data_IF_880638825582
#
_entry.id   IF_880638825582
#
_cell.length_a   1.000
_cell.length_b   1.000
_cell.length_c   1.000
_cell.angle_alpha   90.00
_cell.angle_beta   90.00
_cell.angle_gamma   90.00
#
_symmetry.space_group_name_H-M   'P 1'
#
loop_
_entity.id
_entity.type
_entity.pdbx_description
1 polymer ?
#
# COMPACT_ATOMS: atom_id res chain seq x y z
N UNK A 1 -1.53 21.99 -1.62
CA UNK A 1 -2.74 22.19 -0.28
C UNK A 1 -2.48 23.40 0.90
N UNK A 2 -2.91 24.34 0.96
CA UNK A 2 -3.08 25.35 1.66
C UNK A 2 -2.71 25.42 2.79
N UNK A 3 -1.81 25.35 3.91
CA UNK A 3 -2.11 25.06 5.56
C UNK A 3 -2.69 26.07 6.39
N UNK A 4 -3.43 27.26 6.01
CA UNK A 4 -4.07 27.92 6.83
C UNK A 4 -4.12 27.60 8.24
N UNK A 5 -4.32 28.15 9.46
CA UNK A 5 -5.45 27.56 10.26
C UNK A 5 -6.83 27.93 10.65
N UNK A 6 -7.08 28.77 9.47
CA UNK A 6 -8.77 29.10 9.41
C UNK A 6 -9.40 27.91 8.69
N UNK A 7 -8.34 27.08 8.06
CA UNK A 7 -8.92 25.66 7.22
C UNK A 7 -8.87 24.76 7.55
N UNK A 8 -9.71 24.31 8.88
CA UNK A 8 -9.68 23.10 9.25
C UNK A 8 -9.35 21.50 8.17
N UNK A 9 -8.82 20.97 8.32
CA UNK A 9 -8.41 19.81 7.54
C UNK A 9 -8.64 18.45 8.20
N UNK A 10 -9.34 17.52 7.82
CA UNK A 10 -8.91 15.98 8.48
C UNK A 10 -8.20 15.23 7.72
N UNK A 11 -7.79 14.13 8.41
CA UNK A 11 -7.31 13.30 7.70
C UNK A 11 -6.90 12.28 8.52
N UNK A 12 -6.54 10.86 7.57
CA UNK A 12 -6.40 9.23 8.23
C UNK A 12 -5.27 9.34 8.45
N UNK A 13 -4.89 8.22 9.08
CA UNK A 13 -3.39 7.56 10.07
C UNK A 13 -3.38 6.40 9.46
N UNK A 14 -2.61 5.83 8.66
CA UNK A 14 -2.74 4.76 8.65
C UNK A 14 -1.79 3.59 7.94
N UNK A 15 -0.89 2.43 8.62
CA UNK A 15 -0.05 1.90 7.83
C UNK A 15 -0.42 1.34 6.35
N UNK A 16 0.69 1.76 5.59
CA UNK A 16 0.00 1.01 4.15
C UNK A 16 -0.22 -0.54 4.13
N UNK A 17 0.84 -1.30 4.65
CA UNK A 17 0.68 -2.61 5.55
C UNK A 17 -0.68 -3.36 5.60
N UNK A 18 -1.53 -2.22 6.29
CA UNK A 18 -2.81 -2.47 6.89
C UNK A 18 -4.13 -2.61 6.14
N UNK A 19 -4.07 -1.64 4.91
CA UNK A 19 -4.93 -1.61 3.95
C UNK A 19 -4.93 -2.77 3.74
N UNK A 20 -6.38 -3.35 2.99
CA UNK A 20 -6.95 -4.26 2.19
C UNK A 20 -7.57 -3.59 0.67
N UNK A 21 -7.42 -4.55 0.17
CA UNK A 21 -8.05 -4.50 -1.21
C UNK A 21 -8.92 -5.55 -1.85
N UNK A 22 -10.46 -6.03 -2.66
CA UNK A 22 -10.43 -7.28 -2.92
C UNK A 22 -9.73 -7.90 -4.14
N UNK A 23 -8.84 -6.85 -4.53
CA UNK A 23 -8.00 -7.73 -5.45
C UNK A 23 -6.38 -7.50 -5.21
N UNK A 24 -6.04 -6.75 -3.87
CA UNK A 24 -4.83 -7.32 -3.26
C UNK A 24 -4.63 -8.53 -2.69
N UNK A 25 -3.28 -8.59 -2.56
CA UNK A 25 -2.13 -9.93 -2.21
C UNK A 25 -2.34 -10.28 -0.57
N UNK A 26 -3.34 -9.58 0.20
CA UNK A 26 -3.44 -9.79 1.96
C UNK A 26 -2.23 -8.67 2.33
N UNK A 27 -1.72 -7.91 1.59
CA UNK A 27 -0.91 -6.76 2.13
C UNK A 27 -1.15 -5.20 1.48
N UNK A 28 -1.25 -4.45 1.84
CA UNK A 28 -1.47 -2.94 1.16
C UNK A 28 -0.17 -2.63 0.33
N UNK A 29 -0.51 -2.55 -1.10
CA UNK A 29 -0.12 -1.88 -1.92
C UNK A 29 -0.10 -0.23 -2.54
N UNK A 30 0.70 -0.33 -3.45
CA UNK A 30 0.52 1.47 -3.86
C UNK A 30 -1.01 1.22 -5.00
N UNK A 31 -1.31 -0.06 -5.35
CA UNK A 31 -2.86 0.00 -5.82
C UNK A 31 -4.46 0.63 -5.09
N UNK A 32 -4.13 -0.51 -3.63
CA UNK A 32 -4.66 -0.39 -2.69
C UNK A 32 -4.85 1.13 -1.72
N UNK A 33 -3.14 1.69 -1.89
CA UNK A 33 -3.34 2.95 -1.51
C UNK A 33 -4.07 4.14 -2.32
N UNK A 34 -3.62 4.12 -3.50
CA UNK A 34 -4.81 4.81 -4.40
C UNK A 34 -5.97 4.78 -4.41
N UNK A 35 -6.61 3.48 -4.58
CA UNK A 35 -8.06 3.21 -4.10
C UNK A 35 -8.67 4.07 -2.58
N UNK A 36 -7.30 3.77 -1.54
CA UNK A 36 -8.43 4.57 -0.44
C UNK A 36 -7.82 5.96 -0.22
N UNK A 37 -6.94 6.02 -1.32
CA UNK A 37 -6.77 7.55 -1.34
C UNK A 37 -8.14 8.33 -1.77
N UNK A 38 -8.83 7.66 -3.32
CA UNK A 38 -10.33 7.98 -3.75
C UNK A 38 -11.26 8.20 -2.35
N UNK A 39 -11.37 6.99 -1.71
CA UNK A 39 -12.33 7.05 -0.91
C UNK A 39 -12.17 7.88 0.29
N UNK A 40 -10.91 7.92 0.87
CA UNK A 40 -10.84 9.12 1.78
C UNK A 40 -11.20 10.60 1.19
N UNK A 41 -10.95 10.65 0.23
CA UNK A 41 -11.38 12.42 -0.64
C UNK A 41 -13.12 11.89 -1.05
N UNK A 42 -13.89 11.13 -1.28
CA UNK A 42 -15.09 11.03 -1.03
C UNK A 42 -15.96 11.48 -0.09
N UNK A 43 -14.88 10.95 1.25
CA UNK A 43 -15.93 11.16 2.44
C UNK A 43 -15.14 12.63 3.00
N UNK A 44 -14.42 13.45 2.28
CA UNK A 44 -13.95 14.58 2.51
C UNK A 44 -12.51 15.07 3.52
N UNK A 45 -12.29 13.51 3.20
CA UNK A 45 -10.30 13.58 4.26
C UNK A 45 -9.25 14.50 3.35
N UNK A 46 -8.61 15.08 3.53
CA UNK A 46 -7.58 16.28 3.05
C UNK A 46 -6.42 15.60 2.64
N UNK A 47 -6.07 14.58 3.81
CA UNK A 47 -4.78 13.91 4.22
C UNK A 47 -4.91 12.57 4.12
N UNK A 48 -3.97 11.81 3.75
CA UNK A 48 -3.30 10.78 4.31
C UNK A 48 -2.17 10.46 4.89
N UNK A 49 -1.72 9.92 5.91
CA UNK A 49 -0.55 10.31 6.29
C UNK A 49 -0.60 8.65 6.81
N UNK A 50 0.94 7.85 6.26
CA UNK A 50 1.37 7.12 6.14
C UNK A 50 2.78 6.74 7.76
N UNK A 51 2.68 5.13 7.61
CA UNK A 51 3.99 5.01 8.63
C UNK A 51 5.07 5.39 7.40
N UNK A 52 6.23 4.93 8.02
CA UNK A 52 7.14 4.65 7.10
C UNK A 52 7.09 3.47 6.36
N UNK A 53 7.36 3.90 4.78
CA UNK A 53 7.28 3.01 3.98
C UNK A 53 8.40 2.43 3.63
N UNK A 54 9.57 2.24 3.95
CA UNK A 54 10.87 1.96 3.88
C UNK A 54 11.22 0.97 4.02
N UNK A 55 12.25 0.09 3.27
CA UNK A 55 12.23 -1.05 3.44
C UNK A 55 12.69 -2.19 4.54
N UNK A 56 12.00 -2.62 5.26
CA UNK A 56 12.21 -3.06 6.73
C UNK A 56 12.95 -4.58 7.24
N UNK A 57 13.55 -4.12 8.46
CA UNK A 57 14.60 -5.68 8.90
C UNK A 57 13.84 -6.35 8.97
N UNK A 58 14.00 -7.99 10.03
CA UNK A 58 13.49 -9.14 10.14
C UNK A 58 12.44 -9.00 10.98
N UNK A 59 12.64 -7.81 11.77
CA UNK A 59 11.36 -7.35 12.99
C UNK A 59 10.47 -6.78 12.36
N UNK A 60 9.84 -6.79 10.89
CA UNK A 60 8.76 -6.04 9.82
C UNK A 60 8.65 -4.62 10.89
N UNK A 61 9.63 -4.04 11.38
CA UNK A 61 9.04 -2.73 12.47
C UNK A 61 9.24 -1.63 11.24
N UNK A 62 8.09 -0.66 11.14
CA UNK A 62 8.41 0.73 9.91
C UNK A 62 9.77 1.19 10.30
N UNK A 63 9.87 1.24 11.68
CA UNK A 63 11.18 2.62 12.18
C UNK A 63 11.96 1.60 12.46
N UNK A 64 12.73 0.33 11.78
CA UNK A 64 13.85 -0.24 12.31
C UNK A 64 14.34 -0.74 10.13
N UNK A 65 14.19 0.39 9.61
CA UNK A 65 14.66 0.51 8.07
C UNK A 65 16.06 0.18 7.97
N UNK A 66 16.33 -0.57 6.89
CA UNK A 66 17.85 -1.07 6.65
C UNK A 66 18.31 -0.12 5.73
N UNK A 67 17.48 0.57 4.81
CA UNK A 67 17.75 1.76 3.88
C UNK A 67 16.78 3.17 4.43
N UNK A 68 17.13 3.86 4.26
CA UNK A 68 16.11 5.21 4.69
C UNK A 68 15.96 5.86 3.02
N UNK A 69 16.40 4.88 1.89
CA UNK A 69 16.03 5.28 0.60
C UNK A 69 15.24 4.36 -0.01
N UNK A 70 15.62 3.12 0.04
CA UNK A 70 14.43 1.88 -0.20
C UNK A 70 13.38 2.29 0.15
N UNK A 71 12.38 1.68 -0.50
CA UNK A 71 11.02 1.57 -0.39
C UNK A 71 10.74 -0.07 0.30
N UNK A 72 9.59 -0.07 0.09
CA UNK A 72 9.08 -1.79 0.67
C UNK A 72 8.90 -2.43 -0.23
N UNK A 73 9.53 -3.36 -0.87
CA UNK A 73 9.49 -4.07 -2.42
C UNK A 73 7.82 -4.83 -1.93
N UNK A 74 7.64 -5.21 -0.52
CA UNK A 74 6.11 -5.39 -0.28
C UNK A 74 5.02 -4.33 -0.93
N UNK A 75 5.47 -3.35 -1.29
CA UNK A 75 4.38 -2.45 -1.14
C UNK A 75 4.30 -2.46 -2.49
N UNK A 76 4.88 -3.46 -3.36
CA UNK A 76 4.69 -3.21 -5.26
C UNK A 76 3.49 -3.37 -5.38
N UNK A 77 2.55 -2.87 -6.52
CA UNK A 77 1.42 -3.23 -6.97
C UNK A 77 1.76 -4.80 -8.28
N UNK A 78 1.65 -5.67 -7.74
CA UNK A 78 1.55 -7.05 -8.48
C UNK A 78 -0.18 -7.33 -9.21
N UNK A 79 0.11 -7.25 -10.73
CA UNK A 79 -0.77 -8.18 -10.88
C UNK A 79 -0.25 -8.43 -12.40
N UNK A 80 -0.90 -8.85 -13.67
CA UNK A 80 -0.86 -9.45 -14.62
C UNK A 80 -1.09 -8.12 -15.55
N UNK A 81 0.39 -7.73 -16.01
CA UNK A 81 0.76 -6.87 -16.42
C UNK A 81 1.35 -5.38 -15.83
N UNK A 82 1.49 -5.85 -14.75
CA UNK A 82 1.82 -4.33 -13.91
C UNK A 82 3.14 -5.61 -12.49
N UNK A 83 4.76 -5.28 -12.85
CA UNK A 83 5.43 -4.70 -14.11
C UNK A 83 4.83 -5.22 -14.90
N UNK A 84 5.15 -4.64 -16.43
CA UNK A 84 5.14 -5.62 -17.84
C UNK A 84 5.59 -6.06 -18.02
N UNK A 85 6.87 -6.98 -17.55
CA UNK A 85 7.06 -7.87 -17.91
C UNK A 85 6.57 -9.58 -16.71
N UNK A 86 5.54 -8.89 -16.39
CA UNK A 86 5.09 -9.94 -15.47
C UNK A 86 3.71 -10.44 -15.83
N UNK A 87 3.62 -11.47 -17.08
CA UNK A 87 3.14 -12.14 -18.06
C UNK A 87 1.97 -13.15 -16.93
N UNK A 88 0.62 -12.89 -17.39
CA UNK A 88 -0.51 -13.52 -16.50
C UNK A 88 0.02 -15.09 -16.01
N UNK A 89 0.26 -15.60 -17.00
CA UNK A 89 0.76 -16.94 -16.82
C UNK A 89 1.70 -17.57 -15.61
N UNK A 90 2.80 -16.50 -15.34
CA UNK A 90 3.77 -16.30 -14.80
C UNK A 90 3.18 -15.57 -13.45
N UNK A 91 2.10 -14.89 -13.29
CA UNK A 91 1.70 -14.40 -11.96
C UNK A 91 0.75 -15.55 -11.72
N UNK A 92 -0.51 -16.43 -12.23
CA UNK A 92 -1.48 -17.62 -12.08
C UNK A 92 -0.30 -18.65 -11.79
N UNK A 93 1.08 -18.63 -12.11
CA UNK A 93 1.80 -20.23 -11.80
C UNK A 93 2.47 -19.50 -9.95
N UNK A 94 2.97 -18.25 -9.95
CA UNK A 94 2.73 -18.05 -8.59
C UNK A 94 1.94 -18.21 -7.33
N UNK A 95 0.15 -17.75 -8.05
CA UNK A 95 -0.69 -17.64 -7.25
C UNK A 95 -1.14 -18.88 -6.75
N UNK A 96 -0.53 -20.29 -7.92
CA UNK A 96 -1.41 -21.43 -7.59
C UNK A 96 -1.51 -21.89 -6.31
N UNK A 97 -1.07 -21.81 -5.73
CA UNK A 97 -0.85 -22.57 -4.02
C UNK A 97 -1.13 -21.32 -2.98
N UNK A 98 -1.56 -19.86 -3.17
CA UNK A 98 -1.84 -19.41 -2.08
C UNK A 98 -3.31 -19.20 -1.87
N UNK A 99 -4.01 -19.14 -0.72
CA UNK A 99 -5.27 -18.93 -0.50
C UNK A 99 -5.26 -17.62 0.40
N UNK A 100 -5.61 -16.77 -0.67
CA UNK A 100 -5.59 -15.38 -0.95
C UNK A 100 -6.51 -15.06 0.60
N UNK A 101 -8.10 -16.22 0.72
CA UNK A 101 -9.13 -15.52 0.93
C UNK A 101 -9.31 -16.09 2.17
N UNK A 102 -8.12 -16.85 3.02
CA UNK A 102 -7.55 -17.02 4.55
C UNK A 102 -6.95 -16.38 4.77
N UNK A 103 -6.89 -15.03 4.35
CA UNK A 103 -5.81 -13.82 4.84
C UNK A 103 -6.65 -12.63 5.48
#
# INVERSE_FOLDING_TARGET
>A
MNLFPENKIAGILTPLFALRSEKGLGIGDVATLREFIVWAREIGFGVVQLLPINEVGRDNSPYNAISAMAIEPMTLHLAPGSPEELSREAFESAMANENLVAL
#
